data_IF_625240799244
#
_entry.id   IF_625240799244
#
_cell.length_a   1.000
_cell.length_b   1.000
_cell.length_c   1.000
_cell.angle_alpha   90.00
_cell.angle_beta   90.00
_cell.angle_gamma   90.00
#
_symmetry.space_group_name_H-M   'P 1'
#
loop_
_entity.id
_entity.type
_entity.pdbx_description
1 polymer ?
#
# COMPACT_ATOMS: atom_id res chain seq x y z
N UNK A 1 -7.04 -10.79 -0.14
CA UNK A 1 -6.61 -9.63 0.94
C UNK A 1 -7.14 -8.24 0.55
N UNK A 2 -7.12 -8.12 -0.41
CA UNK A 2 -7.08 -6.56 -0.93
C UNK A 2 -8.77 -6.11 -0.59
N UNK A 3 -9.44 -7.20 -0.83
CA UNK A 3 -10.98 -6.18 -0.73
C UNK A 3 -11.24 -6.30 0.83
N UNK A 4 -10.43 -6.89 1.78
CA UNK A 4 -10.41 -6.58 3.30
C UNK A 4 -10.21 -5.20 3.25
N UNK A 5 -8.86 -4.96 2.82
CA UNK A 5 -8.47 -3.93 2.99
C UNK A 5 -9.26 -2.58 2.62
N UNK A 6 -9.82 -2.72 1.33
CA UNK A 6 -10.63 -1.76 0.27
C UNK A 6 -11.72 -1.60 1.48
N UNK A 7 -12.25 -2.77 2.13
CA UNK A 7 -14.06 -2.58 2.78
C UNK A 7 -13.90 -1.69 3.69
N UNK A 8 -12.49 -2.22 4.49
CA UNK A 8 -12.39 -0.97 6.08
C UNK A 8 -12.23 0.75 5.86
N UNK A 9 -11.85 0.68 4.59
CA UNK A 9 -11.88 2.33 4.26
C UNK A 9 -12.97 2.62 3.52
N UNK A 10 -13.54 1.86 2.42
CA UNK A 10 -14.70 2.27 1.53
C UNK A 10 -15.63 1.50 1.28
N UNK A 11 -16.24 0.49 2.63
CA UNK A 11 -17.91 -0.28 2.20
C UNK A 11 -18.54 0.57 2.12
N UNK A 12 -19.68 0.13 1.57
CA UNK A 12 -20.69 0.76 1.70
C UNK A 12 -21.66 -0.13 2.30
N UNK A 13 -22.25 -1.07 2.62
CA UNK A 13 -23.08 -1.87 3.18
C UNK A 13 -24.22 -1.27 3.99
N UNK A 14 -25.65 -1.77 3.71
CA UNK A 14 -26.66 -1.39 4.74
C UNK A 14 -26.88 -2.52 5.59
N UNK A 15 -27.65 -2.11 6.17
CA UNK A 15 -28.34 -2.43 7.69
C UNK A 15 -29.19 -3.31 7.04
N UNK A 16 -30.13 -3.44 6.19
CA UNK A 16 -30.96 -4.48 5.34
C UNK A 16 -30.29 -5.39 4.76
N UNK A 17 -28.81 -5.34 4.44
CA UNK A 17 -28.24 -6.76 4.28
C UNK A 17 -27.10 -7.45 5.41
N UNK A 18 -27.49 -6.39 6.34
CA UNK A 18 -26.21 -6.54 7.33
C UNK A 18 -24.72 -6.44 6.87
N UNK A 19 -24.61 -5.02 6.26
CA UNK A 19 -23.58 -5.01 5.66
C UNK A 19 -22.91 -4.03 6.77
N UNK A 20 -21.36 -4.42 6.27
CA UNK A 20 -20.33 -3.72 7.00
C UNK A 20 -20.28 -2.19 5.92
N UNK A 21 -19.52 -0.93 6.96
CA UNK A 21 -19.48 0.35 6.64
C UNK A 21 -18.05 0.89 6.96
N UNK A 22 -17.68 1.01 5.68
CA UNK A 22 -15.85 1.73 6.03
C UNK A 22 -16.16 2.98 6.34
N UNK A 23 -14.54 3.50 6.72
CA UNK A 23 -14.35 5.04 7.42
C UNK A 23 -15.06 5.64 6.28
N UNK A 24 -15.20 5.68 4.99
CA UNK A 24 -15.54 6.83 3.89
C UNK A 24 -16.33 6.02 2.92
N UNK A 25 -17.81 5.61 3.00
CA UNK A 25 -18.56 4.21 2.22
C UNK A 25 -18.94 5.08 1.07
N UNK A 26 -18.59 6.57 0.71
CA UNK A 26 -19.22 7.08 -0.32
C UNK A 26 -17.85 7.74 -1.45
N UNK A 27 -16.65 7.14 -1.05
CA UNK A 27 -15.48 6.92 -1.76
C UNK A 27 -15.67 6.07 -3.17
N UNK A 28 -14.70 7.24 -4.38
CA UNK A 28 -14.56 5.92 -5.56
C UNK A 28 -13.19 5.02 -5.02
N UNK A 29 -13.21 3.74 -5.31
CA UNK A 29 -12.22 3.09 -5.50
C UNK A 29 -11.13 3.27 -6.52
N UNK A 30 -9.94 3.42 -6.40
CA UNK A 30 -9.27 2.41 -7.70
C UNK A 30 -8.16 1.06 -7.49
N UNK A 31 -8.53 0.15 -8.07
CA UNK A 31 -8.37 -0.88 -7.54
C UNK A 31 -6.98 -1.85 -8.31
N UNK A 32 -6.08 -1.09 -7.49
CA UNK A 32 -4.28 -1.76 -8.60
C UNK A 32 -4.05 -2.84 -7.95
N UNK A 33 -3.78 -3.91 -8.96
CA UNK A 33 -3.21 -5.05 -8.21
C UNK A 33 -1.83 -5.26 -8.98
N UNK A 34 -1.41 -5.43 -7.36
CA UNK A 34 0.06 -5.92 -8.03
C UNK A 34 0.70 -6.87 -7.38
N UNK A 35 -0.42 -7.79 -7.20
CA UNK A 35 0.24 -9.33 -6.37
C UNK A 35 -0.24 -10.12 -7.93
N UNK A 36 0.88 -11.68 -8.14
CA UNK A 36 0.29 -12.06 -8.84
C UNK A 36 -0.89 -13.30 -8.27
N UNK A 37 -1.70 -14.01 -9.16
CA UNK A 37 -2.44 -14.88 -9.09
C UNK A 37 -1.51 -16.42 -8.84
N UNK A 38 -0.05 -16.58 -9.58
CA UNK A 38 0.04 -17.52 -10.09
C UNK A 38 1.15 -17.78 -9.56
N UNK A 39 1.95 -16.75 -8.91
CA UNK A 39 3.67 -16.56 -8.06
C UNK A 39 3.76 -16.65 -6.79
N UNK A 40 4.12 -16.79 -6.31
CA UNK A 40 4.04 -16.64 -4.49
C UNK A 40 5.27 -15.65 -3.96
N UNK A 41 6.06 -15.03 -5.30
CA UNK A 41 7.08 -14.25 -5.48
C UNK A 41 6.41 -12.86 -4.63
N UNK A 42 5.47 -13.04 -4.21
CA UNK A 42 5.05 -10.76 -4.17
C UNK A 42 4.45 -10.29 -5.03
N UNK A 43 5.38 -9.06 -4.52
CA UNK A 43 4.58 -8.26 -5.70
C UNK A 43 5.95 -7.21 -6.65
N UNK A 44 6.22 -7.25 -7.79
CA UNK A 44 7.60 -6.43 -8.25
C UNK A 44 7.43 -5.10 -7.66
N UNK A 45 8.81 -4.43 -8.16
CA UNK A 45 8.64 -3.01 -8.09
C UNK A 45 8.29 -2.26 -8.97
N UNK A 46 8.37 -3.11 -10.18
CA UNK A 46 7.94 -2.09 -11.56
C UNK A 46 6.01 -2.05 -11.48
N UNK A 47 5.84 -3.37 -11.19
CA UNK A 47 4.25 -3.50 -11.06
C UNK A 47 4.19 -1.97 -9.84
N UNK A 48 4.16 -2.23 -8.77
CA UNK A 48 3.94 -1.02 -7.46
C UNK A 48 4.21 0.04 -8.28
N UNK A 49 5.10 0.73 -8.57
CA UNK A 49 5.79 2.03 -9.18
C UNK A 49 4.63 2.44 -10.33
N UNK A 50 4.20 1.48 -11.43
CA UNK A 50 2.80 1.56 -12.28
C UNK A 50 2.01 1.92 -11.93
N UNK A 51 1.78 1.30 -10.45
CA UNK A 51 0.34 1.16 -9.60
C UNK A 51 0.44 3.02 -9.15
N UNK A 52 1.23 2.92 -8.70
CA UNK A 52 1.39 4.42 -8.14
C UNK A 52 0.98 5.46 -9.28
N UNK A 53 1.92 5.17 -10.53
CA UNK A 53 2.01 6.69 -11.05
C UNK A 53 0.50 6.42 -11.84
N UNK A 54 -0.41 5.44 -12.41
CA UNK A 54 -1.27 5.05 -12.57
C UNK A 54 -2.63 6.05 -11.70
N UNK A 55 -2.32 5.50 -10.15
CA UNK A 55 -3.32 6.09 -9.56
C UNK A 55 -2.91 7.64 -9.57
N UNK A 56 -2.06 8.48 -9.13
CA UNK A 56 -1.68 9.83 -9.71
C UNK A 56 -2.21 10.54 -11.15
N UNK A 57 -2.41 9.64 -11.85
CA UNK A 57 -2.31 9.96 -12.88
C UNK A 57 -4.41 9.94 -13.22
N UNK A 58 -4.88 8.88 -12.17
CA UNK A 58 -6.36 8.95 -12.00
C UNK A 58 -6.69 9.79 -10.91
N UNK A 59 -6.11 10.85 -10.79
CA UNK A 59 -5.96 12.35 -9.70
C UNK A 59 -6.75 11.20 -8.16
N UNK A 60 -5.84 10.24 -8.25
CA UNK A 60 -6.11 9.65 -7.02
C UNK A 60 -5.84 10.66 -5.15
N UNK A 61 -6.67 10.81 -4.23
CA UNK A 61 -6.63 11.66 -3.44
C UNK A 61 -5.85 11.07 -2.24
N UNK A 62 -5.54 9.78 -2.23
CA UNK A 62 -5.12 8.49 -0.91
C UNK A 62 -4.74 7.51 -1.83
N UNK A 63 -3.33 7.31 -1.37
CA UNK A 63 -2.63 6.16 -1.69
C UNK A 63 -2.68 4.92 -0.62
N UNK A 64 -3.10 3.65 -0.39
CA UNK A 64 -3.08 2.83 0.60
C UNK A 64 -2.66 1.77 0.32
N UNK A 65 -0.92 1.62 0.67
CA UNK A 65 -0.03 0.47 0.35
C UNK A 65 0.20 -0.70 1.69
N UNK A 66 -1.03 -1.71 1.75
CA UNK A 66 -1.18 -2.46 2.65
C UNK A 66 0.41 -3.84 2.13
N UNK A 67 1.44 -2.80 2.04
CA UNK A 67 2.44 -4.19 1.48
C UNK A 67 3.74 -3.04 1.92
N UNK A 68 5.06 -3.97 1.92
CA UNK A 68 5.66 -3.77 2.47
C UNK A 68 6.83 -4.78 2.66
N UNK A 69 8.46 -4.52 2.82
CA UNK A 69 9.33 -5.26 2.58
C UNK A 69 10.14 -5.40 4.34
N UNK A 70 10.59 -6.30 5.08
CA UNK A 70 11.01 -6.51 6.15
C UNK A 70 12.53 -5.55 6.15
N UNK A 71 12.18 -5.04 7.20
CA UNK A 71 13.94 -4.15 7.43
C UNK A 71 14.25 -3.57 6.61
N UNK A 72 13.27 -2.98 5.53
CA UNK A 72 13.77 -1.94 4.46
C UNK A 72 14.05 -0.43 5.42
N UNK A 73 15.20 0.21 4.86
CA UNK A 73 15.55 1.73 5.48
C UNK A 73 15.03 2.89 4.43
N UNK A 74 15.22 4.09 5.15
CA UNK A 74 14.87 5.26 4.26
C UNK A 74 15.87 5.08 2.98
N UNK A 75 15.71 5.24 1.67
CA UNK A 75 16.86 5.28 0.77
C UNK A 75 16.55 6.29 -0.45
N UNK A 76 16.90 7.24 -0.43
CA UNK A 76 17.12 7.88 -1.90
C UNK A 76 16.80 7.13 -3.04
N UNK A 77 17.70 6.40 -3.57
CA UNK A 77 17.74 5.96 -4.40
C UNK A 77 16.70 4.26 -4.85
N UNK A 78 15.91 4.19 -3.70
CA UNK A 78 15.04 3.07 -4.28
C UNK A 78 13.84 3.66 -4.92
N UNK A 79 13.48 2.87 -5.84
CA UNK A 79 12.92 3.56 -6.94
C UNK A 79 10.72 3.59 -6.84
N UNK A 80 11.00 2.83 -6.24
CA UNK A 80 9.62 2.95 -4.98
C UNK A 80 9.30 3.99 -4.30
N UNK A 81 10.09 4.48 -3.23
CA UNK A 81 10.45 5.26 -2.83
C UNK A 81 10.38 6.92 -3.14
N UNK A 82 10.68 7.07 -4.55
CA UNK A 82 10.94 7.81 -5.73
C UNK A 82 9.67 7.82 -5.60
N UNK A 83 8.86 6.80 -6.22
CA UNK A 83 7.31 6.84 -6.78
C UNK A 83 6.71 7.53 -5.97
N UNK A 84 6.46 7.03 -4.43
CA UNK A 84 5.83 7.35 -3.51
C UNK A 84 6.39 9.09 -3.08
N UNK A 85 7.77 9.17 -3.10
CA UNK A 85 7.87 10.96 -3.24
C UNK A 85 7.34 11.98 -4.27
N UNK A 86 7.10 11.46 -5.65
CA UNK A 86 6.73 12.04 -6.51
C UNK A 86 5.05 12.12 -6.36
N UNK A 87 4.42 11.12 -6.23
CA UNK A 87 3.30 11.12 -6.02
C UNK A 87 2.73 12.38 -4.77
N UNK A 88 3.42 12.13 -3.34
CA UNK A 88 3.13 12.94 -2.12
C UNK A 88 3.29 14.63 -3.15
N UNK A 89 4.54 14.70 -3.77
CA UNK A 89 4.81 15.81 -4.11
C UNK A 89 3.45 16.73 -5.19
N UNK A 90 2.86 15.49 -5.58
CA UNK A 90 1.72 15.97 -6.32
C UNK A 90 0.47 16.10 -5.39
N UNK A 91 1.09 16.00 -4.01
CA UNK A 91 -0.32 16.47 -3.22
C UNK A 91 -0.98 15.02 -3.44
N UNK A 92 -0.81 13.82 -3.61
CA UNK A 92 -1.72 12.53 -2.92
C UNK A 92 -0.61 12.05 -1.58
N UNK A 93 -1.74 11.69 -0.76
CA UNK A 93 -1.52 11.20 0.84
C UNK A 93 -0.77 9.60 0.52
N UNK A 94 0.30 9.42 0.74
CA UNK A 94 0.73 7.89 0.36
C UNK A 94 0.24 7.04 2.06
N UNK A 95 -0.18 6.35 2.41
CA UNK A 95 -0.35 5.50 3.71
C UNK A 95 -0.09 4.24 3.31
N UNK A 96 1.65 3.58 4.54
CA UNK A 96 1.90 2.62 3.88
C UNK A 96 1.57 1.66 5.58
N UNK A 97 1.71 0.40 5.20
CA UNK A 97 2.09 -0.61 6.81
C UNK A 97 2.86 -0.55 7.11
N UNK A 98 3.34 -0.68 8.81
CA UNK A 98 4.50 -0.86 9.35
C UNK A 98 5.19 -2.46 9.53
N UNK A 99 4.27 -2.80 8.84
CA UNK A 99 4.68 -4.53 8.52
C UNK A 99 4.40 -5.13 9.77
N UNK A 100 4.56 -6.54 9.95
CA UNK A 100 3.94 -7.53 10.90
C UNK A 100 5.54 -8.61 11.20
N UNK A 101 6.27 -8.19 11.00
CA UNK A 101 7.69 -8.72 11.54
C UNK A 101 8.30 -8.76 12.93
N UNK A 102 7.50 -7.89 14.07
CA UNK A 102 7.53 -8.33 15.31
C UNK A 102 9.22 -7.46 15.57
N UNK A 103 9.92 -7.21 14.71
CA UNK A 103 11.22 -6.99 15.43
C UNK A 103 11.89 -5.82 14.66
N UNK A 104 12.16 -4.50 15.22
CA UNK A 104 13.01 -3.74 14.53
C UNK A 104 14.18 -3.90 14.27
N UNK A 105 14.91 -3.99 12.86
CA UNK A 105 16.41 -4.01 12.50
C UNK A 105 16.94 -3.46 13.45
N UNK A 106 16.62 -2.56 14.03
CA UNK A 106 17.45 -1.76 15.27
C UNK A 106 18.03 -2.27 16.25
N UNK A 107 17.05 -3.55 16.83
CA UNK A 107 17.65 -4.92 17.57
C UNK A 107 18.45 -5.75 17.32
N UNK A 108 19.90 -5.53 17.73
CA UNK A 108 20.82 -6.35 17.16
C UNK A 108 22.17 -5.95 16.85
N UNK A 109 23.07 -5.79 17.28
CA UNK A 109 24.53 -5.68 17.22
C UNK A 109 24.39 -6.40 15.90
N UNK A 110 25.63 -5.67 15.18
CA UNK A 110 26.30 -6.44 13.87
C UNK A 110 27.06 -7.67 14.48
N UNK A 111 26.13 -9.03 14.27
CA UNK A 111 26.93 -10.04 14.10
C UNK A 111 27.47 -10.34 12.94
N UNK A 112 28.68 -10.06 13.03
CA UNK A 112 29.58 -10.48 12.20
C UNK A 112 29.64 -11.84 11.82
N UNK A 113 29.57 -12.80 10.97
CA UNK A 113 30.14 -14.16 10.15
C UNK A 113 30.85 -14.01 9.18
#
# INVERSE_FOLDING_TARGET
>A
PGMHVTGTIGANGTDEIDGVKGIAPDVQILAEKVFSDVSWDGAYADDIIAAINHAVEMDADVINLSLGTDGAFVDEEDPIQKAVRTATEQGVLVVAAGGNAFYSTKSGSAQYN
#
